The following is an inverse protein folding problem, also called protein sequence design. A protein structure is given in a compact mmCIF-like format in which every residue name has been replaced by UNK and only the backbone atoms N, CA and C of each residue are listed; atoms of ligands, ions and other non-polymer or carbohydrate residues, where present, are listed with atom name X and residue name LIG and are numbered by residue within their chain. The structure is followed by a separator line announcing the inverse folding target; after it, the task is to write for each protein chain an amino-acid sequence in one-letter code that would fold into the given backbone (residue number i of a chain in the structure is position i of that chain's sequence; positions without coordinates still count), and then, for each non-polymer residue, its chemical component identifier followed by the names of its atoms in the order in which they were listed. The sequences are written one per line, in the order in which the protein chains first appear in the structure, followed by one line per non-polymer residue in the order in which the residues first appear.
data_IF_508359177030
#
_entry.id   IF_508359177030
#
_cell.length_a   1.000
_cell.length_b   1.000
_cell.length_c   1.000
_cell.angle_alpha   90.00
_cell.angle_beta   90.00
_cell.angle_gamma   90.00
#
_symmetry.space_group_name_H-M   'P 1'
#
loop_
_entity.id
_entity.type
_entity.pdbx_description
1 polymer ?
#
# COMPACT_ATOMS: atom_id res chain seq x y z
N UNK A 1 6.23 11.62 42.18
CA UNK A 1 7.22 11.05 40.73
C UNK A 1 8.12 11.27 40.43
N UNK A 2 9.83 10.70 40.02
CA UNK A 2 10.93 11.09 39.87
C UNK A 2 10.82 11.00 38.31
N UNK A 3 11.50 12.34 37.76
CA UNK A 3 11.09 12.73 35.87
C UNK A 3 11.49 11.60 35.35
N UNK A 4 12.63 10.64 35.89
CA UNK A 4 12.73 9.44 35.19
C UNK A 4 11.17 8.33 34.45
N UNK A 5 10.30 8.02 35.88
CA UNK A 5 8.69 7.44 35.97
C UNK A 5 7.96 8.28 34.68
N UNK A 6 8.05 9.20 34.35
CA UNK A 6 7.25 10.27 32.97
C UNK A 6 7.85 10.13 31.68
N UNK A 7 9.01 10.09 31.80
CA UNK A 7 9.87 9.54 30.95
C UNK A 7 9.08 7.93 29.89
N UNK A 8 9.50 7.05 31.04
CA UNK A 8 9.15 5.74 30.76
C UNK A 8 7.91 5.60 30.26
N UNK A 9 6.54 6.34 31.08
CA UNK A 9 5.67 5.81 30.86
C UNK A 9 5.30 6.86 29.60
N UNK A 10 5.44 7.54 28.83
CA UNK A 10 5.27 8.34 27.76
C UNK A 10 5.50 7.51 26.78
N UNK A 11 7.04 7.18 26.95
CA UNK A 11 8.05 6.08 25.96
C UNK A 11 7.17 4.65 25.96
N UNK A 12 6.24 4.46 26.39
CA UNK A 12 5.31 2.68 26.35
C UNK A 12 4.30 3.68 25.52
N UNK A 13 3.72 4.97 26.09
CA UNK A 13 2.51 5.27 25.26
C UNK A 13 3.00 5.10 23.38
N UNK A 14 4.33 5.70 23.43
CA UNK A 14 4.36 5.95 21.81
C UNK A 14 4.64 5.12 21.46
N UNK A 15 5.61 3.98 21.95
CA UNK A 15 5.57 2.63 21.54
C UNK A 15 4.35 1.51 21.23
N UNK A 16 3.04 1.79 22.12
CA UNK A 16 2.11 1.25 21.77
C UNK A 16 1.29 1.99 20.87
N UNK A 17 1.80 3.26 20.67
CA UNK A 17 0.51 3.92 19.28
C UNK A 17 1.30 3.64 18.26
N UNK A 18 2.74 3.74 17.73
CA UNK A 18 3.53 3.75 16.82
C UNK A 18 3.25 1.68 16.64
N UNK A 19 3.05 0.68 17.13
CA UNK A 19 3.20 -0.75 17.11
C UNK A 19 1.78 -0.56 15.80
N UNK A 20 0.64 0.34 16.53
CA UNK A 20 -0.29 0.51 15.95
C UNK A 20 -0.06 1.12 14.08
N UNK A 21 1.00 2.07 14.15
CA UNK A 21 0.90 2.55 12.91
C UNK A 21 1.96 1.66 11.95
N UNK A 22 3.03 0.79 12.74
CA UNK A 22 3.42 -0.24 11.98
C UNK A 22 2.71 -1.72 11.29
N UNK A 23 2.04 -1.80 11.90
CA UNK A 23 1.19 -2.79 12.01
C UNK A 23 -0.19 -2.06 10.55
N UNK A 24 -0.41 -1.05 10.44
CA UNK A 24 -1.53 -0.63 9.25
C UNK A 24 -0.14 -0.59 8.01
N UNK A 25 1.12 -0.63 8.27
CA UNK A 25 1.76 0.05 7.06
C UNK A 25 2.09 -2.03 6.42
N UNK A 26 2.44 -2.01 7.59
CA UNK A 26 2.61 -4.17 6.83
C UNK A 26 1.25 -4.17 6.40
N UNK A 27 0.30 -4.55 6.95
CA UNK A 27 -1.45 -4.78 5.72
C UNK A 27 -0.93 -4.36 4.94
N UNK A 28 -1.19 -2.77 4.79
CA UNK A 28 -1.00 -2.13 3.45
C UNK A 28 0.22 -2.54 2.12
N UNK A 29 0.98 -2.69 2.72
CA UNK A 29 2.61 -3.38 2.35
C UNK A 29 1.50 -4.99 1.76
N UNK A 30 0.78 -6.04 2.32
CA UNK A 30 0.59 -6.83 2.14
C UNK A 30 -0.33 -6.97 1.09
N UNK A 31 -1.31 -6.30 1.37
CA UNK A 31 -2.66 -6.08 0.33
C UNK A 31 -2.10 -5.10 -1.15
N UNK A 32 -1.27 -4.41 -1.11
CA UNK A 32 -0.38 -4.24 -2.01
C UNK A 32 0.23 -5.39 -2.54
N UNK A 33 0.84 -5.97 -2.35
CA UNK A 33 1.62 -7.40 -2.88
C UNK A 33 0.75 -8.29 -3.71
N UNK A 34 -0.47 -8.71 -2.58
CA UNK A 34 -1.33 -9.73 -3.32
C UNK A 34 -1.86 -9.39 -4.41
N UNK A 35 -2.55 -7.81 -4.61
CA UNK A 35 -3.51 -7.25 -5.82
C UNK A 35 -2.18 -6.25 -6.77
N UNK A 36 -0.94 -6.63 -6.93
CA UNK A 36 -0.34 -5.52 -7.41
C UNK A 36 -0.94 -6.16 -8.76
N UNK A 37 -1.15 -7.51 -9.55
CA UNK A 37 -2.17 -7.17 -10.74
C UNK A 37 -3.12 -6.25 -10.86
N UNK A 38 -3.99 -6.09 -10.25
CA UNK A 38 -4.71 -5.10 -10.74
C UNK A 38 -4.42 -3.64 -10.72
N UNK A 39 -3.26 -3.28 -9.76
CA UNK A 39 -3.10 -1.98 -10.35
C UNK A 39 -2.11 -1.96 -11.42
N UNK A 40 -1.07 -2.89 -12.13
CA UNK A 40 -0.64 -2.81 -13.28
C UNK A 40 -1.71 -3.02 -14.42
N UNK A 41 -3.22 -3.40 -14.21
CA UNK A 41 -4.09 -3.60 -14.77
C UNK A 41 -4.83 -1.63 -15.25
N UNK A 42 -5.05 -1.59 -14.22
CA UNK A 42 -5.52 0.25 -14.00
C UNK A 42 -4.07 0.71 -15.34
N UNK A 43 -3.02 0.88 -14.86
CA UNK A 43 -1.91 1.14 -15.96
C UNK A 43 -2.47 1.27 -16.89
N UNK A 44 -2.54 0.16 -17.67
CA UNK A 44 -2.89 0.26 -19.29
C UNK A 44 -4.61 -0.05 -19.54
N UNK A 45 -5.17 0.56 -19.18
CA UNK A 45 -6.78 -0.16 -19.20
C UNK A 45 -7.67 0.33 -19.76
N UNK A 46 -7.09 1.94 -20.03
CA UNK A 46 -7.70 3.00 -20.91
C UNK A 46 -6.87 2.91 -22.47
N UNK A 47 -5.72 1.83 -22.62
CA UNK A 47 -4.81 1.59 -23.90
C UNK A 47 -5.92 0.34 -24.36
N UNK A 48 -6.12 -0.71 -22.87
CA UNK A 48 -7.21 -1.55 -23.62
C UNK A 48 -8.73 -1.18 -24.16
N UNK A 49 -9.22 -0.70 -23.17
CA UNK A 49 -10.72 0.06 -23.94
C UNK A 49 -10.66 1.06 -25.18
N UNK A 50 -9.38 1.61 -25.57
CA UNK A 50 -9.49 2.23 -26.58
C UNK A 50 -9.25 1.22 -27.93
N UNK A 51 -8.89 -0.01 -27.80
CA UNK A 51 -9.10 -1.22 -28.48
C UNK A 51 -9.69 -1.57 -28.45
N UNK A 52 -10.32 -2.12 -27.74
CA UNK A 52 -11.58 -2.45 -27.54
C UNK A 52 -12.93 -1.81 -28.35
N UNK A 53 -13.13 -0.65 -27.89
CA UNK A 53 -14.23 0.38 -28.44
C UNK A 53 -13.63 0.62 -30.20
N UNK A 54 -12.40 0.85 -30.55
CA UNK A 54 -11.96 0.55 -31.99
C UNK A 54 -12.06 -0.85 -32.84
N UNK A 55 -12.31 -1.49 -31.77
CA UNK A 55 -12.30 -3.25 -32.76
C UNK A 55 -11.02 -3.30 -33.15
N UNK A 56 -10.07 -3.10 -32.88
CA UNK A 56 -8.73 -3.29 -33.07
C UNK A 56 -7.78 -4.16 -32.34
N UNK A 57 -6.76 -5.40 -32.88
CA UNK A 57 -6.14 -5.69 -32.14
C UNK A 57 -4.82 -5.40 -31.56
N UNK A 58 -4.87 -5.37 -30.50
CA UNK A 58 -3.47 -4.94 -29.79
C UNK A 58 -2.77 -6.05 -28.82
N UNK A 59 -1.13 -5.76 -28.50
CA UNK A 59 -0.71 -6.27 -27.76
C UNK A 59 0.37 -5.26 -27.04
N UNK A 60 -0.37 -5.74 -25.32
CA UNK A 60 0.05 -4.61 -24.15
C UNK A 60 0.80 -5.12 -23.37
N UNK A 61 1.75 -6.02 -23.83
CA UNK A 61 2.62 -6.96 -23.26
C UNK A 61 1.60 -8.20 -22.67
N UNK A 62 1.34 -8.12 -21.14
CA UNK A 62 0.28 -9.44 -20.65
C UNK A 62 -1.50 -8.92 -20.52
N UNK A 63 -1.88 -7.85 -21.55
CA UNK A 63 -2.93 -8.24 -22.19
C UNK A 63 -2.79 -7.93 -23.48
N UNK A 64 -3.64 -8.81 -24.51
CA UNK A 64 -3.79 -8.69 -25.38
C UNK A 64 -5.09 -8.51 -25.86
N UNK A 65 -5.55 -7.85 -26.88
CA UNK A 65 -6.94 -7.90 -27.29
C UNK A 65 -6.96 -8.51 -28.61
N UNK A 66 -7.50 -9.35 -28.91
CA UNK A 66 -7.95 -10.20 -30.67
C UNK A 66 -9.34 -9.59 -30.87
N UNK A 67 -9.39 -9.60 -32.36
CA UNK A 67 -10.45 -9.40 -32.92
C UNK A 67 -10.54 -10.57 -33.49
N UNK A 68 -11.87 -11.39 -33.44
CA UNK A 68 -12.33 -12.94 -34.24
C UNK A 68 -13.34 -12.37 -35.02
N UNK A 69 -13.73 -12.22 -36.50
CA UNK A 69 -14.39 -12.12 -37.62
C UNK A 69 -15.31 -13.49 -37.58
N UNK A 70 -16.63 -13.17 -37.10
CA UNK A 70 -17.51 -14.22 -37.27
C UNK A 70 -18.87 -14.22 -38.85
N UNK A 71 -19.53 -15.29 -39.47
CA UNK A 71 -20.19 -14.83 -40.20
C UNK A 71 -20.76 -13.54 -40.33
N UNK A 72 -21.32 -13.49 -39.31
CA UNK A 72 -22.50 -12.36 -38.84
C UNK A 72 -22.02 -10.95 -38.06
N UNK A 73 -20.96 -10.90 -37.02
CA UNK A 73 -20.39 -10.88 -35.74
C UNK A 73 -19.08 -10.36 -35.48
N UNK A 74 -18.21 -9.45 -35.37
CA UNK A 74 -17.22 -9.06 -34.72
C UNK A 74 -17.37 -9.47 -33.24
N UNK A 75 -16.58 -10.54 -32.76
CA UNK A 75 -16.08 -10.43 -31.63
C UNK A 75 -14.91 -10.13 -31.34
N UNK A 76 -14.86 -8.97 -29.71
CA UNK A 76 -13.66 -9.14 -29.05
C UNK A 76 -13.32 -10.24 -28.37
N UNK A 77 -12.33 -10.55 -27.77
CA UNK A 77 -11.42 -11.88 -27.34
C UNK A 77 -10.29 -10.61 -26.24
N UNK A 78 -10.60 -10.86 -25.49
CA UNK A 78 -9.20 -10.08 -24.39
C UNK A 78 -8.02 -11.56 -23.42
N UNK A 79 -7.38 -10.99 -23.79
CA UNK A 79 -6.24 -12.64 -23.17
C UNK A 79 -5.63 -11.62 -22.19
N UNK A 80 -5.35 -11.98 -21.19
CA UNK A 80 -4.56 -11.64 -19.95
C UNK A 80 -3.86 -12.89 -18.67
N UNK A 81 -2.57 -12.33 -19.45
CA UNK A 81 -1.84 -13.80 -18.89
C UNK A 81 -2.16 -14.60 -19.80
N UNK A 82 -1.92 -15.09 -20.91
CA UNK A 82 -2.46 -16.55 -21.60
C UNK A 82 -4.30 -16.80 -21.63
N UNK A 83 -4.72 -16.57 -20.32
CA UNK A 83 -6.14 -16.61 -20.72
C UNK A 83 -7.10 -15.83 -20.89
N UNK A 84 -8.18 -16.30 -21.77
CA UNK A 84 -9.03 -15.53 -22.67
C UNK A 84 -10.13 -15.58 -21.63
N UNK A 85 -10.91 -14.18 -21.70
CA UNK A 85 -11.92 -13.33 -21.36
C UNK A 85 -12.64 -12.84 -22.26
N UNK A 86 -13.77 -12.29 -21.65
CA UNK A 86 -14.94 -11.74 -22.03
C UNK A 86 -14.99 -10.00 -21.76
N UNK A 87 -14.80 -9.28 -22.69
CA UNK A 87 -15.16 -7.68 -22.30
C UNK A 87 -15.78 -7.46 -21.22
N UNK A 88 -17.07 -8.45 -20.39
CA UNK A 88 -17.68 -7.94 -19.69
C UNK A 88 -16.65 -8.36 -18.49
N UNK A 89 -16.35 -9.59 -18.75
CA UNK A 89 -15.14 -9.82 -17.50
C UNK A 89 -14.45 -8.99 -16.68
N UNK A 90 -13.31 -8.77 -18.34
CA UNK A 90 -12.73 -7.17 -17.93
C UNK A 90 -13.27 -5.89 -17.32
N UNK A 91 -13.84 -5.62 -18.02
CA UNK A 91 -14.77 -4.12 -17.48
C UNK A 91 -14.99 -4.58 -15.46
N UNK A 92 -15.35 -5.94 -14.97
CA UNK A 92 -15.31 -6.18 -13.48
C UNK A 92 -14.45 -6.13 -13.07
N UNK A 93 -13.31 -6.51 -13.79
CA UNK A 93 -12.06 -6.47 -13.29
C UNK A 93 -11.63 -5.36 -13.11
N UNK A 94 -11.70 -4.21 -14.14
CA UNK A 94 -11.10 -2.89 -13.73
C UNK A 94 -11.96 -2.17 -12.82
N UNK A 95 -13.11 -2.46 -12.30
CA UNK A 95 -13.83 -1.83 -11.41
C UNK A 95 -13.30 -2.07 -9.81
N UNK A 96 -13.30 -3.64 -9.84
CA UNK A 96 -12.25 -4.27 -8.61
C UNK A 96 -10.84 -3.85 -8.61
N UNK A 97 -10.51 -3.67 -9.44
CA UNK A 97 -8.95 -2.56 -9.59
C UNK A 97 -9.21 -1.28 -8.96
N UNK A 98 -10.47 -0.46 -9.73
CA UNK A 98 -10.62 0.75 -9.20
C UNK A 98 -10.79 0.47 -7.67
N UNK A 99 -11.94 0.31 -7.42
CA UNK A 99 -12.14 -0.08 -5.91
C UNK A 99 -10.92 0.10 -4.66
N UNK A 100 -10.22 -1.57 -5.11
CA UNK A 100 -8.97 -1.28 -4.58
C UNK A 100 -7.90 -0.52 -4.48
N UNK A 101 -7.88 0.06 -5.62
CA UNK A 101 -6.91 1.69 -5.61
C UNK A 101 -7.57 2.58 -4.55
N UNK A 102 -8.67 2.85 -4.92
CA UNK A 102 -9.09 4.33 -3.82
C UNK A 102 -9.48 3.58 -2.48
N UNK A 103 -9.46 2.32 -2.14
CA UNK A 103 -9.28 1.91 -0.46
C UNK A 103 -7.38 1.95 -0.39
N UNK A 104 -6.96 1.76 -1.57
CA UNK A 104 -5.22 1.70 -0.48
C UNK A 104 -5.23 3.14 -1.09
N UNK A 105 -5.06 3.86 -1.36
CA UNK A 105 -4.81 5.31 -1.44
C UNK A 105 -5.55 6.15 -0.40
N UNK A 106 -6.62 5.54 -0.26
CA UNK A 106 -7.17 5.89 1.30
C UNK A 106 -6.80 5.79 2.77
N UNK A 107 -6.66 4.51 2.62
CA UNK A 107 -6.40 3.51 4.14
C UNK A 107 -4.71 3.41 4.19
N UNK A 108 -3.90 3.75 2.82
CA UNK A 108 -2.55 3.54 2.94
C UNK A 108 -1.53 4.89 2.77
N UNK A 109 -3.10 6.09 3.22
CA UNK A 109 -2.32 7.26 2.77
C UNK A 109 -1.15 7.73 3.96
N UNK A 110 -0.25 8.81 3.82
CA UNK A 110 0.33 8.99 5.31
C UNK A 110 -0.93 9.53 6.56
N UNK A 111 -1.59 10.48 6.09
CA UNK A 111 -2.90 10.42 7.01
C UNK A 111 -3.82 9.45 7.74
N UNK A 112 -3.73 8.33 6.83
CA UNK A 112 -4.08 7.01 7.56
C UNK A 112 -3.10 6.30 8.47
N UNK A 113 -2.33 6.49 7.71
CA UNK A 113 -1.36 6.14 9.18
C UNK A 113 -0.62 6.85 10.42
N UNK A 114 -1.43 8.02 10.28
CA UNK A 114 -0.97 8.79 11.35
C UNK A 114 -2.34 9.10 12.35
N UNK A 115 -3.43 8.34 12.07
CA UNK A 115 -4.11 8.26 13.20
C UNK A 115 -4.09 7.87 14.25
N UNK A 116 -3.22 6.82 14.93
CA UNK A 116 -3.11 6.18 15.63
C UNK A 116 -2.34 7.04 16.65
N UNK A 117 -1.36 8.54 16.35
CA UNK A 117 -0.87 9.51 17.01
C UNK A 117 -1.52 10.45 16.67
N UNK A 118 -3.00 10.77 16.45
CA UNK A 118 -3.76 11.81 17.01
C UNK A 118 -3.97 12.10 18.37
N UNK A 119 -4.02 13.35 18.82
CA UNK A 119 -3.55 13.88 20.01
C UNK A 119 -2.17 13.64 20.63
N UNK A 120 -1.23 13.52 20.14
CA UNK A 120 0.06 13.51 20.32
C UNK A 120 0.68 14.36 20.68
N UNK A 121 1.87 14.64 21.66
CA UNK A 121 2.24 15.83 21.52
C UNK A 121 3.48 16.53 20.38
N UNK A 122 4.00 15.44 19.57
CA UNK A 122 5.06 15.28 18.45
C UNK A 122 4.49 15.33 17.14
N UNK A 123 3.13 14.75 16.93
CA UNK A 123 2.22 14.71 15.99
C UNK A 123 3.03 15.08 14.65
N UNK A 124 3.36 16.30 14.24
CA UNK A 124 3.51 17.01 12.99
C UNK A 124 5.07 16.38 12.65
N UNK A 125 6.31 16.28 13.76
CA UNK A 125 7.35 15.91 14.03
C UNK A 125 7.67 14.34 13.30
N UNK A 126 6.56 13.38 14.03
CA UNK A 126 6.27 11.96 13.95
C UNK A 126 5.87 11.85 12.36
N UNK A 127 4.92 12.56 11.50
CA UNK A 127 4.45 12.94 10.54
C UNK A 127 5.69 13.05 9.25
N UNK A 128 6.72 14.37 9.68
CA UNK A 128 7.79 14.22 8.39
C UNK A 128 8.69 12.82 9.17
N UNK A 129 9.27 12.40 9.88
CA UNK A 129 9.64 11.34 10.00
C UNK A 129 9.20 10.23 9.28
N UNK A 130 7.88 9.99 9.52
CA UNK A 130 7.58 9.08 8.58
C UNK A 130 7.37 9.25 7.10
N UNK A 131 7.42 10.32 6.70
CA UNK A 131 7.60 10.66 5.50
C UNK A 131 8.52 10.37 5.14
N UNK A 132 9.69 11.31 5.41
CA UNK A 132 11.52 10.66 5.35
C UNK A 132 11.61 9.46 4.96
N UNK A 133 10.75 8.76 6.31
CA UNK A 133 11.30 6.70 6.44
C UNK A 133 10.46 5.95 6.31
N UNK A 134 9.06 6.34 5.26
CA UNK A 134 8.11 5.46 5.30
C UNK A 134 8.98 3.64 4.21
N UNK A 135 10.07 4.06 3.13
CA UNK A 135 10.35 2.79 2.76
C UNK A 135 11.55 2.27 3.62
N UNK A 136 12.06 2.65 4.28
CA UNK A 136 12.65 1.79 5.22
C UNK A 136 11.97 1.30 6.56
N UNK A 137 11.17 2.02 6.94
CA UNK A 137 9.82 1.32 8.12
C UNK A 137 9.43 -0.16 7.15
N UNK A 138 9.10 -0.11 6.08
CA UNK A 138 8.45 -1.22 5.11
C UNK A 138 9.59 -2.53 5.53
N UNK A 139 10.79 -2.44 5.30
CA UNK A 139 11.74 -3.83 6.04
C UNK A 139 11.21 -4.37 7.42
N UNK A 140 10.70 -3.36 8.11
CA UNK A 140 10.21 -4.52 9.72
C UNK A 140 9.14 -5.23 9.28
N UNK A 141 8.19 -5.10 8.28
CA UNK A 141 7.35 -6.20 7.74
C UNK A 141 8.00 -7.54 6.97
N UNK A 142 9.13 -7.38 6.77
CA UNK A 142 10.32 -8.69 6.69
C UNK A 142 10.79 -8.77 7.42
N UNK A 143 10.44 -8.79 8.96
CA UNK A 143 11.45 -8.65 10.13
C UNK A 143 12.81 -8.65 9.67
N UNK A 144 13.22 -6.92 9.20
CA UNK A 144 14.14 -6.48 9.38
C UNK A 144 14.08 -5.26 10.20
N UNK A 145 16.04 -4.98 10.39
CA UNK A 145 15.80 -4.00 11.27
C UNK A 145 15.64 -2.61 10.51
N UNK A 146 15.56 -1.70 10.34
CA UNK A 146 15.38 -0.70 9.82
C UNK A 146 16.42 0.42 10.03
N UNK A 147 17.41 0.91 8.68
CA UNK A 147 18.02 2.18 9.39
C UNK A 147 17.20 3.61 9.33
N UNK A 148 16.90 4.14 10.42
CA UNK A 148 16.07 5.26 10.67
C UNK A 148 16.81 6.21 11.21
N UNK A 149 16.60 7.80 10.74
CA UNK A 149 17.24 8.40 11.00
C UNK A 149 16.53 9.45 12.18
N UNK A 150 16.69 9.25 13.60
CA UNK A 150 15.39 9.58 14.59
C UNK A 150 15.88 10.95 15.27
N UNK A 151 17.18 11.40 14.92
CA UNK A 151 17.69 12.55 14.93
C UNK A 151 17.22 13.98 15.73
N UNK A 152 16.29 14.28 15.10
CA UNK A 152 15.15 15.34 15.38
C UNK A 152 13.90 14.93 15.78
N UNK A 153 13.55 13.89 16.96
CA UNK A 153 12.89 13.31 17.43
C UNK A 153 12.97 13.48 18.80
N UNK A 154 12.34 13.65 19.82
CA UNK A 154 12.72 14.14 21.46
C UNK A 154 12.58 12.15 21.89
N UNK A 155 13.61 12.20 22.72
CA UNK A 155 14.04 11.14 23.13
C UNK A 155 13.13 9.88 23.45
N UNK A 156 12.28 10.28 24.12
CA UNK A 156 10.96 9.40 24.47
C UNK A 156 10.33 8.51 23.03
N UNK A 157 10.08 9.84 22.18
CA UNK A 157 9.64 9.46 21.13
C UNK A 157 9.97 8.51 20.22
N UNK A 158 11.35 8.71 20.45
CA UNK A 158 12.39 7.78 19.50
C UNK A 158 12.67 6.40 20.20
N UNK A 159 12.85 6.30 21.50
CA UNK A 159 12.59 5.41 22.28
C UNK A 159 11.55 4.31 22.27
N UNK A 160 10.22 5.34 22.44
CA UNK A 160 9.11 4.63 22.10
C UNK A 160 8.96 3.57 20.46
N UNK A 161 9.28 4.33 19.64
CA UNK A 161 9.69 4.06 18.22
C UNK A 161 10.60 2.57 17.64
N UNK A 162 11.74 2.92 18.83
CA UNK A 162 12.63 1.84 18.56
C UNK A 162 11.99 0.62 19.44
N UNK A 163 11.88 0.84 20.51
CA UNK A 163 10.87 -0.32 21.45
C UNK A 163 9.57 -1.10 20.02
N UNK A 164 9.17 -0.29 19.57
CA UNK A 164 7.78 -0.63 18.86
C UNK A 164 8.47 -1.84 17.66
N UNK A 165 9.21 -1.48 16.49
CA UNK A 165 10.31 -1.96 16.13
C UNK A 165 10.32 -3.26 16.55
N UNK A 166 11.39 -3.27 17.58
CA UNK A 166 12.31 -4.36 18.06
C UNK A 166 11.30 -5.14 18.15
N UNK A 167 10.07 -4.83 19.15
CA UNK A 167 9.06 -5.61 19.24
C UNK A 167 8.37 -6.39 18.19
N UNK A 168 7.92 -5.76 17.34
CA UNK A 168 7.47 -6.34 15.91
C UNK A 168 8.28 -7.31 15.07
N UNK A 169 9.76 -7.29 15.00
CA UNK A 169 10.56 -7.78 14.57
C UNK A 169 11.28 -8.92 15.38
N UNK A 170 10.92 -9.31 16.86
CA UNK A 170 11.16 -10.01 17.59
C UNK A 170 10.29 -11.17 17.70
N UNK A 171 8.98 -10.70 17.64
CA UNK A 171 7.70 -11.58 18.04
C UNK A 171 7.52 -12.56 16.90
N UNK A 172 8.12 -12.67 15.62
CA UNK A 172 7.93 -13.50 14.62
C UNK A 172 9.41 -14.92 14.90
#
# INVERSE_FOLDING_TARGET
MRNYDVIEVLTEEYKSRFVRVMQQICRCKGEYERNRGLIEILSISDRVMECIRQRKPCDLGFIKVRVVKKFLNTQVIIILNGEEMTVESFNKLIASAKFFKEWYDNDCSMDSYMQPLIGADHYDMIKEFLMKNLEELRYVCDNKIPNLNLGDLPIYVSNGIIKAINDLVKKT
#
